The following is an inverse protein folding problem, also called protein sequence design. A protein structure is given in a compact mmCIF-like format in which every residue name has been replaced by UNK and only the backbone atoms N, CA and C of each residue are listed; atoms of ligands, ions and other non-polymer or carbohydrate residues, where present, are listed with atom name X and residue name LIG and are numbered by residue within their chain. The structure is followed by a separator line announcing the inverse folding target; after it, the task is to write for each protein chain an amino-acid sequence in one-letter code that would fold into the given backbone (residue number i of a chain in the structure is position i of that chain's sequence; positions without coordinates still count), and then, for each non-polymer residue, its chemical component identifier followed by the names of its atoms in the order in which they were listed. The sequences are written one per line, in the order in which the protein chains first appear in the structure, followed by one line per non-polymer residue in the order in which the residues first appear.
data_IF_596759646291
#
_entry.id   IF_596759646291
#
_cell.length_a   1.000
_cell.length_b   1.000
_cell.length_c   1.000
_cell.angle_alpha   90.00
_cell.angle_beta   90.00
_cell.angle_gamma   90.00
#
_symmetry.space_group_name_H-M   'P 1'
#
loop_
_entity.id
_entity.type
_entity.pdbx_description
1 polymer ?
#
# COMPACT_ATOMS: atom_id res chain seq x y z
N UNK A 1 -2.85 10.16 -12.14
CA UNK A 1 -2.46 8.82 -12.36
C UNK A 1 -1.64 8.14 -10.95
N UNK A 2 -1.90 6.90 -10.29
CA UNK A 2 -1.79 6.49 -9.39
C UNK A 2 -0.18 6.11 -9.75
N UNK A 3 0.62 5.99 -8.84
CA UNK A 3 2.50 5.80 -8.50
C UNK A 3 2.50 5.77 -7.14
N UNK A 4 3.77 4.87 -6.95
CA UNK A 4 4.41 5.60 -5.59
C UNK A 4 4.64 7.44 -5.49
N UNK A 5 4.37 7.45 -3.82
CA UNK A 5 4.63 8.31 -3.40
C UNK A 5 3.03 9.85 -3.62
N UNK A 6 2.49 8.99 -4.23
CA UNK A 6 1.08 9.93 -4.63
C UNK A 6 0.18 9.85 -3.17
N UNK A 7 -0.25 11.34 -3.05
CA UNK A 7 -1.65 11.77 -2.28
C UNK A 7 -2.62 11.37 -2.31
N UNK A 8 -3.73 11.21 -2.14
CA UNK A 8 -5.25 11.49 -2.90
C UNK A 8 -5.94 11.14 -1.54
N UNK A 9 -7.01 11.71 -1.43
CA UNK A 9 -7.79 12.11 -0.55
C UNK A 9 -9.60 11.32 -0.63
N UNK A 10 -9.65 11.03 -2.54
CA UNK A 10 -10.82 10.37 -2.95
C UNK A 10 -10.70 8.82 -2.75
N UNK A 11 -9.55 8.48 -1.96
CA UNK A 11 -9.82 6.85 -2.61
C UNK A 11 -10.46 6.32 -0.90
N UNK A 12 -10.32 6.81 -0.06
CA UNK A 12 -11.18 7.26 1.65
C UNK A 12 -11.89 8.32 1.81
N UNK A 13 -13.13 8.59 2.24
CA UNK A 13 -13.71 9.48 1.76
C UNK A 13 -13.10 10.63 3.11
N UNK A 14 -12.66 11.71 3.31
CA UNK A 14 -11.99 12.88 4.12
C UNK A 14 -10.67 12.27 5.11
N UNK A 15 -9.85 11.31 4.28
CA UNK A 15 -8.36 10.05 4.47
C UNK A 15 -7.45 10.57 3.53
N UNK A 16 -6.66 11.34 4.02
CA UNK A 16 -5.24 11.57 2.84
C UNK A 16 -4.60 10.77 2.89
N UNK A 17 -5.07 9.57 1.65
CA UNK A 17 -4.05 8.13 1.20
C UNK A 17 -2.82 8.52 0.89
N UNK A 18 -1.87 7.84 1.62
CA UNK A 18 -0.92 7.30 0.49
C UNK A 18 -0.62 5.98 -0.30
N UNK A 19 -0.09 6.46 -1.83
CA UNK A 19 0.04 5.12 -2.25
C UNK A 19 1.11 5.27 -2.18
N UNK A 20 1.96 3.35 -1.87
CA UNK A 20 3.17 2.91 -1.78
C UNK A 20 3.04 1.93 -2.88
N UNK A 21 4.65 1.79 -3.67
CA UNK A 21 4.77 0.44 -4.39
C UNK A 21 4.84 -0.81 -3.55
N UNK A 22 4.25 -1.79 -3.89
CA UNK A 22 5.04 -3.02 -3.43
C UNK A 22 5.84 -3.69 -3.83
N UNK A 23 6.70 -3.99 -3.25
CA UNK A 23 8.28 -4.96 -3.83
C UNK A 23 7.62 -6.22 -4.31
N UNK A 24 8.67 -6.55 -5.53
CA UNK A 24 7.91 -7.52 -5.94
C UNK A 24 7.98 -9.10 -4.84
N UNK A 25 9.10 -9.06 -3.78
CA UNK A 25 9.59 -9.89 -3.42
C UNK A 25 8.30 -10.35 -2.30
N UNK A 26 7.33 -9.19 -1.99
CA UNK A 26 6.38 -9.21 -1.32
C UNK A 26 4.99 -10.38 -2.08
N UNK A 27 5.15 -9.91 -3.11
CA UNK A 27 3.60 -10.53 -4.18
C UNK A 27 3.77 -11.69 -3.80
N UNK A 28 4.55 -12.52 -3.51
CA UNK A 28 4.02 -13.93 -3.42
C UNK A 28 3.43 -14.15 -1.89
N UNK A 29 3.89 -13.28 -1.21
CA UNK A 29 3.37 -13.77 0.56
C UNK A 29 1.98 -12.38 1.25
N UNK A 30 1.60 -11.97 0.11
CA UNK A 30 0.34 -10.86 0.15
C UNK A 30 -0.73 -10.90 -1.12
N UNK A 31 0.03 -11.30 -2.43
CA UNK A 31 -0.58 -11.31 -3.38
C UNK A 31 -0.51 -12.49 -4.36
N UNK A 32 -0.34 -13.23 -3.69
CA UNK A 32 -0.40 -14.94 -4.42
C UNK A 32 -0.92 -15.88 -5.45
N UNK A 33 -2.56 -15.24 -5.35
CA UNK A 33 -2.98 -15.47 -6.40
C UNK A 33 -3.32 -14.74 -7.79
N UNK A 34 -2.20 -13.29 -7.42
CA UNK A 34 -2.45 -12.34 -8.67
C UNK A 34 -0.95 -12.67 -9.63
N UNK A 35 -0.08 -13.32 -8.08
CA UNK A 35 1.03 -13.77 -8.99
C UNK A 35 0.83 -15.09 -10.13
N UNK A 36 -0.03 -16.33 -9.55
CA UNK A 36 -0.14 -17.23 -10.44
C UNK A 36 -1.05 -16.48 -12.22
N UNK A 37 -2.03 -15.75 -11.93
CA UNK A 37 -2.57 -14.95 -13.19
C UNK A 37 -1.82 -14.37 -13.88
N UNK A 38 -0.60 -13.61 -13.44
CA UNK A 38 0.27 -12.86 -14.03
C UNK A 38 1.72 -13.61 -14.01
N UNK A 39 1.76 -14.92 -14.09
CA UNK A 39 3.22 -15.86 -13.78
C UNK A 39 3.91 -15.81 -14.95
N UNK A 40 3.04 -15.83 -16.40
CA UNK A 40 3.89 -15.27 -17.97
C UNK A 40 4.81 -13.97 -17.92
N UNK A 41 4.26 -13.36 -16.54
CA UNK A 41 5.46 -11.80 -16.60
C UNK A 41 6.81 -11.84 -16.09
N UNK A 42 7.66 -11.92 -16.40
CA UNK A 42 8.92 -12.15 -16.07
C UNK A 42 9.16 -11.24 -14.59
N UNK A 43 8.93 -9.63 -15.03
CA UNK A 43 9.19 -8.94 -14.03
C UNK A 43 7.82 -8.42 -13.13
N UNK A 44 7.08 -9.83 -12.81
CA UNK A 44 5.75 -9.46 -11.88
C UNK A 44 5.06 -9.09 -12.13
N UNK A 45 4.01 -8.39 -11.72
CA UNK A 45 3.44 -7.49 -12.12
C UNK A 45 2.78 -6.05 -11.29
N UNK A 46 3.29 -4.37 -11.53
CA UNK A 46 3.08 -3.74 -10.56
C UNK A 46 1.73 -3.24 -9.73
N UNK A 47 2.30 -3.41 -8.52
CA UNK A 47 0.84 -3.10 -7.49
C UNK A 47 1.35 -2.00 -6.43
N UNK A 48 0.18 -1.27 -5.80
CA UNK A 48 0.21 -0.37 -5.25
C UNK A 48 -0.62 -1.19 -3.56
N UNK A 49 0.03 -0.56 -2.72
CA UNK A 49 -0.85 -0.32 -1.46
C UNK A 49 -1.24 1.09 -1.30
N UNK A 50 -2.01 1.16 -0.66
CA UNK A 50 -2.94 2.73 0.53
C UNK A 50 -2.36 2.47 1.43
N UNK A 51 -1.74 3.39 2.14
CA UNK A 51 -1.69 3.74 3.24
C UNK A 51 -2.65 4.86 3.96
N UNK A 52 -3.11 4.56 5.07
CA UNK A 52 -3.90 5.32 5.74
C UNK A 52 -3.18 6.17 6.87
N UNK A 53 -2.66 7.82 7.44
CA UNK A 53 -2.96 8.03 8.38
C UNK A 53 -3.59 7.82 9.49
N UNK A 54 -2.74 8.03 11.06
CA UNK A 54 -3.30 7.86 12.02
C UNK A 54 -4.22 9.65 12.37
N UNK A 55 -4.79 8.87 13.60
CA UNK A 55 -5.72 10.08 14.13
C UNK A 55 -4.45 11.81 14.24
N UNK A 56 -3.45 11.66 13.95
CA UNK A 56 -2.42 12.94 14.35
C UNK A 56 -2.14 12.98 13.14
N UNK A 57 -2.65 12.46 11.73
CA UNK A 57 -1.92 12.89 10.53
C UNK A 57 -0.49 11.91 9.91
N UNK A 58 -0.28 10.75 10.72
CA UNK A 58 1.71 10.32 10.78
C UNK A 58 0.79 9.01 10.06
N UNK A 59 2.11 8.54 9.39
CA UNK A 59 1.67 7.34 8.56
C UNK A 59 2.82 6.49 9.11
N UNK A 60 2.78 5.11 8.47
CA UNK A 60 3.24 4.11 9.03
C UNK A 60 4.75 4.38 8.49
N UNK A 61 5.47 3.80 10.04
CA UNK A 61 7.12 4.37 9.79
C UNK A 61 7.51 5.41 9.77
N UNK A 62 6.42 6.61 10.28
CA UNK A 62 6.90 7.82 10.80
C UNK A 62 7.10 7.68 12.20
N UNK A 63 7.40 8.50 13.01
CA UNK A 63 8.31 8.65 14.47
C UNK A 63 6.77 9.21 15.24
N UNK A 64 6.28 8.54 16.37
CA UNK A 64 5.04 8.74 16.62
C UNK A 64 3.95 8.23 16.24
N UNK A 65 3.86 7.33 14.94
CA UNK A 65 2.91 6.64 14.42
C UNK A 65 2.15 5.79 15.28
N UNK A 66 0.66 6.26 15.43
CA UNK A 66 -0.22 5.20 16.60
C UNK A 66 -0.87 4.08 15.54
N UNK A 67 -0.34 2.69 16.02
CA UNK A 67 -0.97 1.87 15.41
C UNK A 67 -2.77 1.29 16.26
N UNK A 68 -3.61 2.22 16.14
CA UNK A 68 -4.55 2.05 16.78
C UNK A 68 -5.47 1.15 15.37
N UNK A 69 -5.83 1.46 14.47
CA UNK A 69 -6.17 0.42 13.36
C UNK A 69 -6.12 -0.06 12.43
N UNK A 70 -6.07 -1.03 12.46
CA UNK A 70 -5.50 -2.54 11.55
C UNK A 70 -5.28 -1.57 10.18
N UNK A 71 -4.16 -1.22 9.77
CA UNK A 71 -3.93 -1.02 8.37
C UNK A 71 -2.79 -2.61 8.21
N UNK A 72 -3.17 -3.29 7.05
CA UNK A 72 -2.41 -4.56 7.09
C UNK A 72 -1.19 -4.08 6.78
N UNK A 73 -0.11 -4.57 7.62
CA UNK A 73 1.07 -4.30 6.99
C UNK A 73 1.64 -5.23 6.08
N UNK A 74 2.16 -5.17 4.99
CA UNK A 74 2.68 -6.24 3.89
C UNK A 74 4.40 -6.15 4.51
#
# INVERSE_FOLDING_TARGET
MYRDGVRDDTLLDGVDCLLRAIPSELHRKYLGYNVWFYQDRPDGFPALQILWPDSQGRYPGQEGFEMEVMQPSL
#
